data_IF_299463554552
#
_entry.id   IF_299463554552
#
_cell.length_a   1.000
_cell.length_b   1.000
_cell.length_c   1.000
_cell.angle_alpha   90.00
_cell.angle_beta   90.00
_cell.angle_gamma   90.00
#
_symmetry.space_group_name_H-M   'P 1'
#
loop_
_entity.id
_entity.type
_entity.pdbx_description
1 polymer ?
2 non-polymer ?
3 non-polymer ?
4 water ?
#
# COMPACT_ATOMS: atom_id res chain seq x y z
N UNK A 7 -10.67 1.61 35.27
CA UNK A 7 -10.28 3.05 35.24
C UNK A 7 -11.15 3.79 34.22
N UNK A 8 -10.54 4.21 33.13
CA UNK A 8 -11.23 4.76 31.97
C UNK A 8 -11.78 3.58 31.14
N UNK A 9 -11.25 2.38 31.44
CA UNK A 9 -11.56 1.09 30.78
C UNK A 9 -13.00 0.84 30.29
N UNK A 10 -13.98 1.45 30.95
CA UNK A 10 -15.39 1.19 30.65
C UNK A 10 -15.87 1.67 29.27
N UNK A 11 -15.51 0.90 28.25
CA UNK A 11 -16.19 0.88 26.95
C UNK A 11 -16.77 -0.54 26.78
N UNK A 12 -17.25 -0.96 25.60
CA UNK A 12 -17.99 -2.25 25.49
C UNK A 12 -17.20 -3.44 26.04
N UNK A 13 -17.91 -4.39 26.66
CA UNK A 13 -17.26 -5.49 27.38
C UNK A 13 -16.60 -6.48 26.41
N UNK A 14 -17.15 -6.53 25.19
CA UNK A 14 -16.62 -7.44 24.16
C UNK A 14 -15.27 -7.05 23.60
N UNK A 15 -14.79 -5.86 23.98
CA UNK A 15 -13.56 -5.28 23.41
C UNK A 15 -12.28 -5.56 24.20
N UNK A 16 -11.17 -5.58 23.47
CA UNK A 16 -9.87 -5.92 23.99
C UNK A 16 -8.96 -4.69 23.89
N UNK A 17 -8.50 -4.19 25.04
CA UNK A 17 -7.60 -3.03 25.07
C UNK A 17 -6.22 -3.44 25.58
N UNK A 18 -5.18 -3.05 24.85
CA UNK A 18 -3.82 -3.10 25.38
C UNK A 18 -3.23 -1.72 25.13
N UNK A 19 -2.61 -1.15 26.17
CA UNK A 19 -2.31 0.28 26.20
C UNK A 19 -1.01 0.55 26.92
N UNK A 20 -0.16 1.40 26.36
CA UNK A 20 1.06 1.78 27.06
C UNK A 20 1.36 3.22 26.73
N UNK A 21 1.69 4.01 27.74
CA UNK A 21 2.01 5.44 27.58
C UNK A 21 3.27 5.70 28.40
N UNK A 22 4.25 6.33 27.79
CA UNK A 22 5.55 6.48 28.42
C UNK A 22 6.22 7.76 27.96
N UNK A 23 6.77 8.51 28.91
CA UNK A 23 7.53 9.70 28.57
C UNK A 23 8.73 9.35 27.68
N UNK A 24 9.04 10.20 26.72
CA UNK A 24 10.18 9.93 25.88
C UNK A 24 11.44 9.88 26.75
N UNK A 25 12.17 8.77 26.65
CA UNK A 25 13.43 8.59 27.37
C UNK A 25 13.32 8.07 28.80
N UNK A 26 12.09 7.90 29.29
CA UNK A 26 11.91 7.39 30.65
C UNK A 26 12.09 5.89 30.72
N UNK A 27 12.47 5.41 31.90
CA UNK A 27 12.70 3.97 32.08
C UNK A 27 11.41 3.22 32.43
N UNK A 28 10.41 3.93 32.92
CA UNK A 28 9.12 3.30 33.27
C UNK A 28 7.89 4.01 32.66
N UNK A 29 6.87 3.24 32.30
CA UNK A 29 5.64 3.80 31.71
C UNK A 29 4.72 4.50 32.71
N UNK A 30 4.01 5.52 32.23
CA UNK A 30 3.02 6.20 33.06
C UNK A 30 1.71 5.44 33.08
N UNK A 31 1.37 4.80 31.96
CA UNK A 31 0.20 3.93 31.86
C UNK A 31 0.64 2.62 31.24
N UNK A 32 0.22 1.51 31.85
CA UNK A 32 0.64 0.20 31.38
C UNK A 32 -0.50 -0.76 31.62
N UNK A 33 -1.23 -1.05 30.55
CA UNK A 33 -2.36 -1.96 30.67
C UNK A 33 -2.24 -3.05 29.62
N UNK A 34 -1.88 -4.24 30.08
CA UNK A 34 -1.69 -5.39 29.20
C UNK A 34 -0.75 -5.06 28.03
N UNK A 35 0.35 -4.37 28.32
CA UNK A 35 1.23 -3.84 27.26
C UNK A 35 2.02 -4.93 26.55
N UNK A 36 2.13 -6.09 27.19
CA UNK A 36 2.88 -7.22 26.67
C UNK A 36 2.04 -8.12 25.77
N UNK A 37 0.73 -7.88 25.80
CA UNK A 37 -0.22 -8.68 25.05
C UNK A 37 -0.14 -8.31 23.58
N UNK A 38 0.05 -9.32 22.74
CA UNK A 38 0.20 -9.12 21.31
C UNK A 38 -1.14 -8.90 20.61
N UNK A 39 -1.17 -7.96 19.66
CA UNK A 39 -2.40 -7.59 19.02
C UNK A 39 -2.20 -7.36 17.51
N UNK A 40 -3.29 -7.33 16.76
CA UNK A 40 -3.26 -6.98 15.34
C UNK A 40 -2.97 -5.46 15.21
N UNK A 41 -1.88 -5.07 14.57
CA UNK A 41 -1.51 -3.63 14.50
C UNK A 41 -2.28 -2.85 13.45
N UNK A 42 -2.84 -3.56 12.47
CA UNK A 42 -3.45 -2.92 11.30
C UNK A 42 -2.46 -1.88 10.78
N UNK A 43 -2.94 -0.71 10.35
CA UNK A 43 -2.04 0.24 9.65
C UNK A 43 -0.96 0.88 10.53
N UNK A 44 -0.96 0.65 11.84
CA UNK A 44 0.20 1.13 12.65
C UNK A 44 1.45 0.37 12.27
N UNK A 45 1.27 -0.73 11.51
CA UNK A 45 2.43 -1.45 10.99
C UNK A 45 3.29 -0.50 10.16
N UNK A 46 2.67 0.51 9.52
CA UNK A 46 3.39 1.44 8.64
C UNK A 46 4.48 2.26 9.37
N UNK A 47 4.33 2.39 10.70
CA UNK A 47 5.34 3.10 11.50
C UNK A 47 6.66 2.34 11.45
N UNK A 48 6.57 1.02 11.65
CA UNK A 48 7.74 0.16 11.55
C UNK A 48 8.35 0.17 10.13
N UNK A 49 7.49 0.10 9.13
CA UNK A 49 7.92 0.09 7.74
C UNK A 49 8.68 1.38 7.43
N UNK A 50 8.13 2.51 7.85
CA UNK A 50 8.78 3.79 7.61
C UNK A 50 10.15 3.83 8.28
N UNK A 51 10.23 3.40 9.55
CA UNK A 51 11.55 3.45 10.24
C UNK A 51 12.60 2.57 9.56
N UNK A 52 12.23 1.32 9.28
CA UNK A 52 13.15 0.38 8.64
C UNK A 52 13.57 0.86 7.26
N UNK A 53 12.65 1.51 6.55
CA UNK A 53 12.90 2.03 5.19
C UNK A 53 13.93 3.14 5.27
N UNK A 54 13.75 4.05 6.22
CA UNK A 54 14.71 5.19 6.35
C UNK A 54 16.08 4.67 6.74
N UNK A 55 16.13 3.67 7.60
CA UNK A 55 17.42 3.14 7.98
C UNK A 55 18.10 2.39 6.83
N UNK A 56 17.36 1.54 6.12
CA UNK A 56 17.95 0.71 5.07
C UNK A 56 18.16 1.46 3.76
N UNK A 57 17.15 2.19 3.33
CA UNK A 57 17.17 2.83 2.02
C UNK A 57 17.60 4.31 2.03
N UNK A 58 17.38 4.98 3.16
CA UNK A 58 17.69 6.40 3.30
C UNK A 58 16.60 7.31 2.75
N UNK A 59 16.56 8.57 3.21
CA UNK A 59 15.51 9.49 2.79
C UNK A 59 15.54 9.83 1.31
N UNK A 60 16.69 9.64 0.66
CA UNK A 60 16.84 10.05 -0.75
C UNK A 60 16.72 8.92 -1.77
N UNK A 61 16.38 7.72 -1.30
CA UNK A 61 16.11 6.58 -2.21
C UNK A 61 15.01 6.96 -3.18
N UNK A 62 15.18 6.54 -4.45
CA UNK A 62 14.09 6.68 -5.40
C UNK A 62 13.86 5.34 -6.10
N UNK A 63 12.59 5.02 -6.35
CA UNK A 63 12.25 3.86 -7.18
C UNK A 63 12.63 4.23 -8.61
N UNK A 64 13.00 3.23 -9.39
CA UNK A 64 13.49 3.48 -10.75
C UNK A 64 12.87 2.51 -11.74
N UNK A 65 12.50 3.04 -12.90
CA UNK A 65 12.03 2.25 -14.04
C UNK A 65 12.90 2.63 -15.26
N UNK A 66 13.29 1.65 -16.06
CA UNK A 66 14.13 1.98 -17.23
C UNK A 66 13.67 1.26 -18.48
N UNK A 67 13.97 1.86 -19.63
CA UNK A 67 13.99 1.09 -20.89
C UNK A 67 15.47 0.89 -21.24
N UNK A 68 15.82 -0.36 -21.55
CA UNK A 68 17.18 -0.75 -21.82
C UNK A 68 17.22 -1.48 -23.14
N UNK A 69 18.33 -1.38 -23.85
CA UNK A 69 18.47 -2.15 -25.06
C UNK A 69 19.61 -3.11 -24.88
N UNK A 70 19.36 -4.33 -25.31
CA UNK A 70 20.38 -5.34 -25.39
C UNK A 70 20.55 -5.66 -26.88
N UNK A 71 21.63 -5.15 -27.46
CA UNK A 71 21.94 -5.38 -28.87
C UNK A 71 22.40 -4.13 -29.58
N UNK A 72 22.81 -4.27 -30.85
CA UNK A 72 23.24 -3.12 -31.65
C UNK A 72 22.08 -2.46 -32.38
N UNK A 73 22.17 -1.16 -32.55
CA UNK A 73 21.17 -0.40 -33.32
C UNK A 73 21.73 -0.06 -34.72
N UNK A 74 21.15 -0.68 -35.76
CA UNK A 74 21.61 -0.45 -37.12
C UNK A 74 20.50 0.14 -38.00
N UNK A 75 20.73 1.35 -38.47
CA UNK A 75 19.74 2.08 -39.26
C UNK A 75 18.36 2.14 -38.60
N UNK A 76 18.36 2.47 -37.31
CA UNK A 76 17.13 2.60 -36.52
C UNK A 76 16.53 1.27 -36.08
N UNK A 77 17.20 0.17 -36.38
CA UNK A 77 16.72 -1.16 -36.02
C UNK A 77 17.57 -1.69 -34.88
N UNK A 78 16.92 -1.97 -33.74
CA UNK A 78 17.59 -2.66 -32.64
C UNK A 78 17.67 -4.15 -33.00
N UNK A 79 18.89 -4.68 -33.14
CA UNK A 79 19.06 -6.09 -33.42
C UNK A 79 19.22 -6.78 -32.07
N UNK A 80 18.09 -7.09 -31.45
CA UNK A 80 18.10 -7.56 -30.06
C UNK A 80 16.79 -7.22 -29.37
N UNK A 81 16.81 -7.24 -28.04
CA UNK A 81 15.59 -7.09 -27.25
C UNK A 81 15.48 -5.70 -26.61
N UNK A 82 14.25 -5.19 -26.52
CA UNK A 82 13.96 -4.03 -25.69
C UNK A 82 13.58 -4.59 -24.33
N UNK A 83 14.15 -4.03 -23.27
CA UNK A 83 13.83 -4.50 -21.90
C UNK A 83 13.19 -3.35 -21.16
N UNK A 84 11.98 -3.57 -20.61
CA UNK A 84 11.41 -2.58 -19.72
C UNK A 84 11.60 -3.14 -18.32
N UNK A 85 12.51 -2.53 -17.56
CA UNK A 85 12.87 -3.02 -16.25
C UNK A 85 12.07 -2.23 -15.22
N UNK A 86 11.10 -2.90 -14.63
CA UNK A 86 10.24 -2.25 -13.65
C UNK A 86 10.91 -2.36 -12.30
N UNK A 87 10.59 -1.41 -11.42
CA UNK A 87 11.29 -1.31 -10.15
C UNK A 87 10.37 -1.10 -8.97
N UNK A 88 9.09 -1.50 -9.13
CA UNK A 88 8.10 -1.43 -8.05
C UNK A 88 7.74 0.01 -7.68
N UNK A 89 7.95 0.96 -8.59
CA UNK A 89 7.62 2.37 -8.30
C UNK A 89 6.10 2.44 -8.16
N UNK A 90 5.59 2.74 -6.97
CA UNK A 90 4.14 2.79 -6.75
C UNK A 90 3.48 4.01 -7.41
N UNK A 91 4.28 4.96 -7.88
CA UNK A 91 3.76 6.23 -8.41
C UNK A 91 3.87 6.32 -9.93
N UNK A 92 4.37 5.28 -10.60
CA UNK A 92 4.47 5.28 -12.08
C UNK A 92 3.12 5.44 -12.76
N UNK A 93 3.08 6.27 -13.82
CA UNK A 93 1.82 6.56 -14.52
C UNK A 93 1.91 6.21 -16.00
N UNK A 94 0.77 6.03 -16.66
CA UNK A 94 0.73 5.79 -18.13
C UNK A 94 1.60 6.77 -18.89
N UNK A 95 1.50 8.06 -18.54
CA UNK A 95 2.34 9.10 -19.19
C UNK A 95 3.83 8.92 -19.06
N UNK A 96 4.26 8.29 -17.96
CA UNK A 96 5.67 7.99 -17.79
C UNK A 96 6.11 6.95 -18.81
N UNK A 97 5.26 5.96 -19.08
CA UNK A 97 5.56 4.96 -20.11
C UNK A 97 5.66 5.64 -21.47
N UNK A 98 4.67 6.47 -21.75
CA UNK A 98 4.62 7.23 -23.00
C UNK A 98 5.87 8.06 -23.20
N UNK A 99 6.33 8.73 -22.13
CA UNK A 99 7.54 9.56 -22.19
C UNK A 99 8.84 8.77 -22.39
N UNK A 100 8.97 7.61 -21.72
CA UNK A 100 10.15 6.79 -21.92
C UNK A 100 10.15 6.27 -23.37
N UNK A 101 8.98 5.94 -23.91
CA UNK A 101 8.90 5.46 -25.31
C UNK A 101 9.29 6.60 -26.27
N UNK A 102 8.81 7.80 -25.97
CA UNK A 102 9.17 8.98 -26.76
C UNK A 102 10.66 9.15 -26.76
N UNK A 103 11.30 8.94 -25.61
CA UNK A 103 12.76 9.02 -25.49
C UNK A 103 13.49 7.92 -26.28
N UNK A 104 12.95 6.70 -26.21
CA UNK A 104 13.47 5.59 -27.01
C UNK A 104 13.50 5.92 -28.52
N UNK A 105 12.38 6.42 -29.02
CA UNK A 105 12.25 6.83 -30.42
C UNK A 105 13.27 7.92 -30.73
N UNK A 106 13.25 8.96 -29.89
CA UNK A 106 14.19 10.09 -30.00
C UNK A 106 15.65 9.63 -30.06
N UNK A 107 15.98 8.52 -29.39
CA UNK A 107 17.34 7.99 -29.40
C UNK A 107 17.70 7.32 -30.74
N UNK A 108 16.71 7.14 -31.61
CA UNK A 108 16.94 6.56 -32.96
C UNK A 108 16.47 5.14 -33.16
N UNK A 109 15.71 4.59 -32.23
CA UNK A 109 15.13 3.27 -32.40
C UNK A 109 13.74 3.38 -33.03
N UNK A 110 13.58 2.84 -34.23
CA UNK A 110 12.30 2.83 -34.94
C UNK A 110 11.71 1.44 -34.99
N UNK A 111 12.55 0.46 -34.72
CA UNK A 111 12.19 -0.92 -34.96
C UNK A 111 12.98 -1.82 -34.03
N UNK A 112 12.31 -2.85 -33.51
CA UNK A 112 12.96 -3.85 -32.68
C UNK A 112 12.94 -5.19 -33.39
N UNK A 113 14.10 -5.67 -33.75
CA UNK A 113 14.23 -7.00 -34.36
C UNK A 113 14.52 -7.94 -33.23
N UNK A 114 13.46 -8.29 -32.49
CA UNK A 114 13.64 -8.99 -31.23
C UNK A 114 12.37 -8.93 -30.42
N UNK A 115 12.51 -9.25 -29.15
CA UNK A 115 11.38 -9.35 -28.23
C UNK A 115 11.28 -8.08 -27.40
N UNK A 116 10.11 -7.88 -26.78
CA UNK A 116 9.95 -6.79 -25.81
C UNK A 116 9.78 -7.49 -24.47
N UNK A 117 10.74 -7.28 -23.57
CA UNK A 117 10.76 -8.01 -22.31
C UNK A 117 10.26 -7.12 -21.19
N UNK A 118 9.30 -7.63 -20.43
CA UNK A 118 8.77 -6.96 -19.23
C UNK A 118 9.48 -7.61 -18.04
N UNK A 119 10.42 -6.85 -17.48
CA UNK A 119 11.36 -7.39 -16.52
C UNK A 119 10.88 -7.00 -15.14
N UNK A 120 10.57 -8.00 -14.32
CA UNK A 120 10.11 -7.82 -12.94
C UNK A 120 11.07 -8.50 -11.98
N UNK A 121 12.31 -8.76 -12.41
CA UNK A 121 13.27 -9.56 -11.63
C UNK A 121 13.69 -8.93 -10.30
N UNK A 122 13.35 -7.66 -10.10
CA UNK A 122 13.59 -6.97 -8.81
C UNK A 122 12.93 -7.71 -7.64
N UNK A 123 11.79 -8.33 -7.93
CA UNK A 123 10.95 -9.03 -6.95
C UNK A 123 10.79 -10.47 -7.43
N UNK A 124 10.41 -11.36 -6.51
CA UNK A 124 10.07 -12.73 -6.89
C UNK A 124 8.96 -13.23 -5.99
N UNK A 125 8.42 -14.39 -6.35
CA UNK A 125 7.35 -15.03 -5.60
C UNK A 125 6.09 -14.20 -5.73
N UNK A 126 5.07 -14.53 -4.92
CA UNK A 126 3.76 -13.89 -5.02
C UNK A 126 3.76 -12.38 -4.74
N UNK A 127 2.89 -11.66 -5.44
CA UNK A 127 2.72 -10.21 -5.23
C UNK A 127 1.72 -9.89 -4.11
N UNK A 128 1.36 -10.90 -3.34
CA UNK A 128 0.37 -10.79 -2.26
C UNK A 128 1.00 -11.40 -1.03
N UNK A 129 0.93 -10.70 0.11
CA UNK A 129 1.60 -11.16 1.31
C UNK A 129 0.80 -12.29 1.95
N UNK A 130 1.44 -13.14 2.75
CA UNK A 130 0.69 -14.14 3.51
C UNK A 130 -0.29 -13.45 4.47
N UNK A 131 -1.49 -14.01 4.59
CA UNK A 131 -2.44 -13.49 5.56
C UNK A 131 -3.36 -12.40 5.07
N UNK A 132 -3.24 -12.01 3.78
CA UNK A 132 -4.21 -11.08 3.22
C UNK A 132 -5.51 -11.81 2.90
N UNK A 133 -6.64 -11.24 3.30
CA UNK A 133 -7.95 -11.87 2.97
C UNK A 133 -8.13 -11.94 1.45
N UNK A 134 -8.52 -13.10 0.92
CA UNK A 134 -8.68 -13.27 -0.53
C UNK A 134 -9.71 -12.28 -1.12
N UNK A 135 -10.75 -12.00 -0.34
CA UNK A 135 -11.93 -11.30 -0.87
C UNK A 135 -11.66 -9.84 -1.19
N UNK A 136 -10.61 -9.29 -0.61
CA UNK A 136 -10.31 -7.88 -0.87
C UNK A 136 -9.32 -7.73 -2.02
N UNK A 137 -8.87 -8.82 -2.64
CA UNK A 137 -7.75 -8.72 -3.60
C UNK A 137 -8.14 -7.98 -4.89
N UNK A 138 -9.45 -7.90 -5.17
CA UNK A 138 -9.94 -7.15 -6.34
C UNK A 138 -10.27 -5.70 -6.00
N UNK A 139 -10.13 -5.32 -4.72
CA UNK A 139 -10.30 -3.92 -4.31
C UNK A 139 -9.02 -3.12 -4.47
N UNK A 140 -9.13 -1.86 -4.92
CA UNK A 140 -7.91 -1.09 -5.11
C UNK A 140 -7.03 -0.90 -3.86
N UNK A 141 -7.63 -0.85 -2.67
CA UNK A 141 -6.85 -0.67 -1.45
C UNK A 141 -5.96 -1.87 -1.16
N UNK A 142 -6.25 -3.01 -1.79
CA UNK A 142 -5.44 -4.20 -1.59
C UNK A 142 -4.88 -4.70 -2.95
N UNK A 143 -4.66 -3.79 -3.92
CA UNK A 143 -4.15 -4.21 -5.21
C UNK A 143 -2.76 -4.79 -4.99
N UNK A 144 -2.49 -5.97 -5.56
CA UNK A 144 -1.16 -6.58 -5.43
C UNK A 144 -0.05 -5.59 -5.79
N UNK A 145 0.85 -5.29 -4.83
CA UNK A 145 1.92 -4.30 -5.03
C UNK A 145 3.09 -4.92 -5.78
N UNK A 146 2.86 -5.14 -7.07
CA UNK A 146 3.77 -5.86 -7.94
C UNK A 146 4.98 -5.01 -8.32
N UNK A 147 5.98 -5.63 -8.94
CA UNK A 147 7.11 -4.84 -9.46
C UNK A 147 6.63 -3.92 -10.60
N UNK A 148 5.66 -4.40 -11.37
CA UNK A 148 5.09 -3.60 -12.45
C UNK A 148 3.78 -2.94 -12.04
N UNK A 149 3.84 -1.63 -11.74
CA UNK A 149 2.64 -0.85 -11.39
C UNK A 149 2.47 0.32 -12.37
N UNK A 150 1.25 0.52 -12.87
CA UNK A 150 0.98 1.73 -13.63
C UNK A 150 -0.34 2.27 -13.15
N UNK A 151 -0.34 3.55 -12.76
CA UNK A 151 -1.53 4.21 -12.20
C UNK A 151 -2.20 3.34 -11.11
N UNK A 152 -1.34 2.91 -10.21
CA UNK A 152 -1.73 2.18 -8.99
C UNK A 152 -2.36 0.82 -9.24
N UNK A 153 -2.28 0.35 -10.48
CA UNK A 153 -2.87 -0.96 -10.85
C UNK A 153 -4.35 -1.01 -10.42
N UNK A 154 -5.05 0.09 -10.66
CA UNK A 154 -6.46 0.23 -10.35
C UNK A 154 -7.12 0.79 -11.58
N UNK A 155 -8.32 0.31 -11.92
CA UNK A 155 -9.05 0.84 -13.09
C UNK A 155 -10.52 0.93 -12.72
N UNK A 156 -11.29 1.68 -13.50
CA UNK A 156 -12.70 1.76 -13.18
C UNK A 156 -13.56 1.38 -14.38
N UNK A 157 -14.80 1.05 -14.07
CA UNK A 157 -15.74 0.41 -14.95
C UNK A 157 -17.13 1.00 -14.57
N UNK A 158 -18.04 1.05 -15.53
CA UNK A 158 -19.42 1.50 -15.27
C UNK A 158 -20.35 0.36 -15.59
N UNK A 159 -21.21 -0.01 -14.64
CA UNK A 159 -22.13 -1.11 -14.86
C UNK A 159 -23.57 -0.59 -15.03
N UNK A 160 -24.14 -0.89 -16.19
CA UNK A 160 -25.47 -0.41 -16.58
C UNK A 160 -26.47 -1.54 -16.50
N UNK A 161 -27.61 -1.29 -15.87
CA UNK A 161 -28.66 -2.29 -15.89
C UNK A 161 -29.31 -2.26 -17.27
N UNK A 162 -29.81 -3.42 -17.71
CA UNK A 162 -30.53 -3.52 -18.97
C UNK A 162 -31.92 -2.87 -18.85
N UNK A 163 -32.39 -2.25 -19.92
CA UNK A 163 -33.79 -1.76 -20.00
C UNK A 163 -34.85 -2.83 -19.67
N UNK A 164 -34.62 -4.06 -20.14
CA UNK A 164 -35.55 -5.18 -19.94
C UNK A 164 -35.03 -6.13 -18.85
N UNK A 165 -35.74 -6.20 -17.72
CA UNK A 165 -35.45 -7.18 -16.67
C UNK A 165 -35.24 -8.58 -17.22
N UNK A 166 -34.19 -9.24 -16.75
CA UNK A 166 -33.81 -10.55 -17.28
C UNK A 166 -32.68 -10.46 -18.29
N UNK A 167 -32.59 -9.33 -19.01
CA UNK A 167 -31.46 -9.07 -19.89
C UNK A 167 -30.20 -8.77 -19.09
N UNK A 168 -29.05 -9.02 -19.73
CA UNK A 168 -27.74 -8.93 -19.07
C UNK A 168 -27.35 -7.47 -18.85
N UNK A 169 -26.96 -7.13 -17.62
CA UNK A 169 -26.40 -5.81 -17.34
C UNK A 169 -25.12 -5.67 -18.17
N UNK A 170 -24.76 -4.45 -18.56
CA UNK A 170 -23.63 -4.28 -19.45
C UNK A 170 -22.54 -3.32 -18.94
N UNK A 171 -21.31 -3.57 -19.37
CA UNK A 171 -20.16 -2.95 -18.74
C UNK A 171 -19.51 -1.95 -19.68
N UNK A 172 -19.37 -0.71 -19.24
CA UNK A 172 -18.58 0.24 -20.01
C UNK A 172 -17.23 0.42 -19.35
N UNK A 173 -16.16 0.37 -20.14
CA UNK A 173 -14.82 0.62 -19.63
C UNK A 173 -13.99 1.42 -20.65
N UNK A 174 -13.18 2.35 -20.18
CA UNK A 174 -12.35 3.16 -21.07
C UNK A 174 -11.40 2.30 -21.89
N UNK A 175 -11.29 2.60 -23.18
CA UNK A 175 -10.44 1.85 -24.09
C UNK A 175 -8.97 1.87 -23.63
N UNK A 176 -8.57 2.84 -22.81
CA UNK A 176 -7.15 2.88 -22.37
C UNK A 176 -6.78 1.91 -21.21
N UNK A 177 -7.76 1.15 -20.71
CA UNK A 177 -7.48 0.10 -19.74
C UNK A 177 -7.34 -1.24 -20.45
N UNK A 178 -6.16 -1.84 -20.45
CA UNK A 178 -5.98 -3.15 -21.05
C UNK A 178 -6.46 -4.27 -20.15
N UNK A 179 -7.78 -4.32 -19.97
CA UNK A 179 -8.43 -5.39 -19.21
C UNK A 179 -9.49 -5.98 -20.12
N UNK A 180 -10.03 -7.15 -19.77
CA UNK A 180 -11.10 -7.72 -20.57
C UNK A 180 -12.27 -8.01 -19.64
N UNK A 181 -13.39 -7.32 -19.86
CA UNK A 181 -14.57 -7.45 -18.98
C UNK A 181 -15.66 -8.28 -19.62
N UNK A 182 -16.24 -9.18 -18.83
CA UNK A 182 -17.41 -9.95 -19.24
C UNK A 182 -18.55 -9.75 -18.22
N UNK A 183 -19.79 -9.68 -18.72
CA UNK A 183 -20.94 -9.60 -17.81
C UNK A 183 -21.79 -10.86 -17.85
N UNK A 184 -22.00 -11.45 -16.69
CA UNK A 184 -23.01 -12.50 -16.53
C UNK A 184 -24.04 -12.02 -15.51
N UNK A 185 -24.18 -10.70 -15.38
CA UNK A 185 -25.06 -10.08 -14.39
C UNK A 185 -26.47 -9.97 -14.96
N UNK A 186 -27.44 -10.53 -14.22
CA UNK A 186 -28.84 -10.46 -14.61
C UNK A 186 -29.47 -9.23 -14.02
N UNK A 187 -30.23 -8.51 -14.85
CA UNK A 187 -30.92 -7.32 -14.38
C UNK A 187 -32.22 -7.77 -13.74
N UNK A 188 -32.45 -7.33 -12.51
CA UNK A 188 -33.66 -7.73 -11.78
C UNK A 188 -34.70 -6.62 -11.88
N UNK A 189 -35.99 -6.99 -11.89
CA UNK A 189 -37.06 -6.01 -11.74
C UNK A 189 -37.01 -5.41 -10.33
N UNK A 190 -37.48 -4.18 -10.17
CA UNK A 190 -37.43 -3.50 -8.87
C UNK A 190 -38.07 -4.28 -7.71
N UNK A 191 -38.99 -5.19 -8.00
CA UNK A 191 -39.63 -5.93 -6.91
C UNK A 191 -38.92 -7.19 -6.40
N UNK A 192 -37.87 -7.59 -7.10
CA UNK A 192 -37.45 -9.00 -7.12
C UNK A 192 -37.21 -9.62 -5.76
N UNK A 193 -37.73 -10.83 -5.57
CA UNK A 193 -37.42 -11.63 -4.37
C UNK A 193 -35.92 -11.98 -4.33
N UNK A 194 -35.29 -11.94 -5.51
CA UNK A 194 -33.87 -12.25 -5.66
C UNK A 194 -32.94 -11.19 -5.09
N UNK A 195 -33.44 -9.97 -4.92
CA UNK A 195 -32.56 -8.88 -4.53
C UNK A 195 -31.86 -9.10 -3.17
N UNK A 196 -32.52 -9.79 -2.25
CA UNK A 196 -31.99 -9.92 -0.88
C UNK A 196 -30.68 -10.71 -0.79
N UNK A 197 -30.66 -11.91 -1.39
CA UNK A 197 -29.50 -12.83 -1.27
C UNK A 197 -28.73 -13.10 -2.56
N UNK A 198 -29.11 -12.47 -3.67
CA UNK A 198 -28.32 -12.58 -4.88
C UNK A 198 -27.21 -11.53 -4.83
N UNK A 199 -25.96 -11.99 -4.82
CA UNK A 199 -24.82 -11.09 -4.69
C UNK A 199 -24.46 -10.56 -6.08
N UNK A 200 -23.76 -9.43 -6.08
CA UNK A 200 -23.07 -8.90 -7.27
C UNK A 200 -21.59 -9.09 -7.01
N UNK A 201 -20.95 -9.88 -7.85
CA UNK A 201 -19.59 -10.31 -7.57
C UNK A 201 -18.65 -10.03 -8.72
N UNK A 202 -17.37 -9.93 -8.41
CA UNK A 202 -16.33 -9.86 -9.45
C UNK A 202 -15.46 -11.09 -9.32
N UNK A 203 -15.21 -11.72 -10.47
CA UNK A 203 -14.39 -12.95 -10.52
C UNK A 203 -13.22 -12.69 -11.46
N UNK A 204 -12.03 -12.52 -10.93
CA UNK A 204 -10.85 -12.30 -11.76
C UNK A 204 -10.41 -13.61 -12.43
N UNK A 205 -9.93 -13.49 -13.66
CA UNK A 205 -9.36 -14.62 -14.39
C UNK A 205 -7.97 -14.26 -14.85
N UNK A 206 -7.38 -15.14 -15.63
CA UNK A 206 -6.03 -14.90 -16.11
C UNK A 206 -5.97 -13.72 -17.08
N UNK A 207 -4.78 -13.13 -17.18
CA UNK A 207 -4.49 -12.07 -18.15
C UNK A 207 -5.48 -10.91 -18.05
N UNK A 208 -5.77 -10.54 -16.81
CA UNK A 208 -6.57 -9.37 -16.50
C UNK A 208 -7.96 -9.42 -17.12
N UNK A 209 -8.51 -10.63 -17.18
CA UNK A 209 -9.93 -10.83 -17.45
C UNK A 209 -10.71 -10.70 -16.15
N UNK A 210 -11.88 -10.07 -16.22
CA UNK A 210 -12.75 -10.01 -15.06
C UNK A 210 -14.17 -10.32 -15.51
N UNK A 211 -14.85 -11.17 -14.75
CA UNK A 211 -16.25 -11.49 -15.04
C UNK A 211 -17.10 -11.01 -13.87
N UNK A 212 -18.12 -10.21 -14.18
CA UNK A 212 -19.09 -9.76 -13.20
C UNK A 212 -20.24 -10.76 -13.21
N UNK A 213 -20.64 -11.24 -12.05
CA UNK A 213 -21.72 -12.26 -12.00
C UNK A 213 -22.77 -11.88 -10.98
N UNK A 214 -23.92 -12.55 -11.04
CA UNK A 214 -24.95 -12.33 -10.05
C UNK A 214 -26.03 -11.43 -10.58
N UNK A 215 -26.52 -10.55 -9.73
CA UNK A 215 -27.72 -9.74 -9.99
C UNK A 215 -27.49 -8.27 -9.74
N UNK A 216 -28.19 -7.44 -10.52
CA UNK A 216 -28.24 -6.01 -10.30
C UNK A 216 -29.69 -5.55 -10.49
N UNK A 217 -30.29 -4.95 -9.45
CA UNK A 217 -31.61 -4.32 -9.58
C UNK A 217 -31.54 -3.20 -10.60
N UNK A 218 -32.61 -3.05 -11.37
CA UNK A 218 -32.73 -1.94 -12.30
C UNK A 218 -32.38 -0.65 -11.57
N UNK A 219 -31.54 0.17 -12.19
CA UNK A 219 -31.18 1.48 -11.65
C UNK A 219 -31.10 2.47 -12.80
N UNK A 220 -31.37 3.73 -12.49
CA UNK A 220 -31.49 4.78 -13.48
C UNK A 220 -30.14 5.31 -13.95
N UNK A 221 -29.12 5.20 -13.11
CA UNK A 221 -27.75 5.59 -13.46
C UNK A 221 -26.79 4.40 -13.30
N UNK A 222 -25.70 4.35 -14.08
CA UNK A 222 -24.73 3.24 -13.95
C UNK A 222 -24.15 3.13 -12.55
N UNK A 223 -23.74 1.93 -12.16
CA UNK A 223 -23.04 1.72 -10.91
C UNK A 223 -21.54 1.82 -11.21
N UNK A 224 -20.85 2.76 -10.56
CA UNK A 224 -19.40 2.88 -10.77
C UNK A 224 -18.66 1.83 -9.93
N UNK A 225 -17.64 1.21 -10.51
CA UNK A 225 -16.88 0.18 -9.78
C UNK A 225 -15.41 0.35 -10.10
N UNK A 226 -14.55 0.20 -9.09
CA UNK A 226 -13.08 0.24 -9.34
C UNK A 226 -12.50 -1.09 -8.90
N UNK A 227 -11.60 -1.64 -9.70
CA UNK A 227 -11.01 -2.96 -9.39
C UNK A 227 -9.50 -2.91 -9.49
N UNK A 228 -8.85 -3.80 -8.75
CA UNK A 228 -7.41 -3.94 -8.79
C UNK A 228 -6.97 -4.91 -9.89
N UNK A 229 -5.96 -4.48 -10.64
CA UNK A 229 -5.26 -5.35 -11.60
C UNK A 229 -4.58 -6.49 -10.85
N UNK A 230 -4.80 -7.72 -11.32
CA UNK A 230 -4.19 -8.90 -10.70
C UNK A 230 -2.85 -9.30 -11.32
N UNK A 231 -2.64 -8.96 -12.60
CA UNK A 231 -1.40 -9.32 -13.27
C UNK A 231 -0.74 -8.05 -13.77
N UNK A 232 0.06 -7.44 -12.90
CA UNK A 232 0.66 -6.14 -13.23
C UNK A 232 1.61 -6.22 -14.42
N UNK A 233 2.35 -7.31 -14.55
CA UNK A 233 3.30 -7.42 -15.67
C UNK A 233 2.59 -7.41 -17.01
N UNK A 234 1.47 -8.15 -17.13
CA UNK A 234 0.71 -8.16 -18.39
C UNK A 234 0.05 -6.83 -18.67
N UNK A 235 -0.41 -6.18 -17.61
CA UNK A 235 -1.07 -4.89 -17.73
C UNK A 235 -0.05 -3.86 -18.21
N UNK A 236 1.10 -3.80 -17.54
CA UNK A 236 2.18 -2.87 -17.94
C UNK A 236 2.69 -3.19 -19.36
N UNK A 237 2.81 -4.47 -19.67
CA UNK A 237 3.19 -4.88 -21.05
C UNK A 237 2.25 -4.36 -22.10
N UNK A 238 0.94 -4.49 -21.84
CA UNK A 238 -0.05 -4.05 -22.80
C UNK A 238 0.03 -2.54 -22.96
N UNK A 239 0.27 -1.83 -21.86
CA UNK A 239 0.37 -0.37 -21.97
C UNK A 239 1.62 0.01 -22.79
N UNK A 240 2.71 -0.68 -22.51
CA UNK A 240 3.96 -0.43 -23.26
C UNK A 240 3.79 -0.72 -24.74
N UNK A 241 3.15 -1.85 -25.05
CA UNK A 241 2.89 -2.25 -26.45
C UNK A 241 2.07 -1.18 -27.18
N UNK A 242 1.03 -0.68 -26.52
CA UNK A 242 0.23 0.41 -27.07
C UNK A 242 1.09 1.64 -27.34
N UNK A 243 1.88 2.08 -26.36
CA UNK A 243 2.71 3.27 -26.56
C UNK A 243 3.76 3.10 -27.68
N UNK A 244 4.38 1.92 -27.72
CA UNK A 244 5.31 1.61 -28.83
C UNK A 244 4.63 1.79 -30.18
N UNK A 245 3.44 1.21 -30.33
CA UNK A 245 2.70 1.26 -31.59
C UNK A 245 2.36 2.70 -31.97
N UNK A 246 1.94 3.48 -30.97
CA UNK A 246 1.57 4.89 -31.19
C UNK A 246 2.78 5.73 -31.59
N UNK A 247 3.95 5.39 -31.05
CA UNK A 247 5.17 6.11 -31.43
C UNK A 247 5.76 5.57 -32.76
N UNK A 248 5.06 4.62 -33.38
CA UNK A 248 5.45 4.05 -34.68
C UNK A 248 6.62 3.07 -34.62
N UNK A 249 6.94 2.56 -33.43
CA UNK A 249 8.00 1.56 -33.25
C UNK A 249 7.40 0.18 -33.43
N UNK A 250 7.93 -0.60 -34.39
CA UNK A 250 7.44 -1.95 -34.63
C UNK A 250 8.37 -2.97 -33.98
N UNK A 251 7.88 -4.20 -33.79
CA UNK A 251 8.75 -5.28 -33.30
C UNK A 251 8.32 -6.61 -33.91
N UNK A 252 9.27 -7.51 -34.07
CA UNK A 252 9.01 -8.75 -34.78
C UNK A 252 8.77 -9.92 -33.85
N UNK A 253 9.18 -9.76 -32.58
CA UNK A 253 9.05 -10.85 -31.62
C UNK A 253 7.73 -10.79 -30.91
N UNK A 254 7.73 -11.13 -29.62
CA UNK A 254 6.53 -10.97 -28.82
C UNK A 254 6.88 -10.34 -27.47
N UNK A 255 5.84 -10.06 -26.71
CA UNK A 255 5.99 -9.59 -25.33
C UNK A 255 6.21 -10.78 -24.43
N UNK A 256 7.30 -10.76 -23.66
CA UNK A 256 7.67 -11.87 -22.79
C UNK A 256 8.00 -11.35 -21.41
N UNK A 257 7.69 -12.12 -20.38
CA UNK A 257 8.09 -11.71 -19.03
C UNK A 257 9.51 -12.17 -18.75
N UNK A 258 10.30 -11.32 -18.11
CA UNK A 258 11.66 -11.67 -17.68
C UNK A 258 11.67 -11.62 -16.16
N UNK A 259 11.77 -12.78 -15.53
CA UNK A 259 11.71 -12.87 -14.06
C UNK A 259 13.05 -13.16 -13.39
N UNK A 260 14.04 -13.59 -14.17
CA UNK A 260 15.30 -13.99 -13.55
C UNK A 260 16.29 -12.84 -13.58
N UNK A 261 17.12 -12.74 -12.55
CA UNK A 261 18.10 -11.67 -12.50
C UNK A 261 19.04 -11.73 -13.69
N UNK A 262 19.49 -10.57 -14.14
CA UNK A 262 20.20 -10.40 -15.40
C UNK A 262 20.95 -9.06 -15.42
N UNK A 263 22.05 -8.99 -16.18
CA UNK A 263 22.82 -7.75 -16.27
C UNK A 263 22.00 -6.73 -17.04
N UNK A 264 22.04 -5.47 -16.63
CA UNK A 264 21.26 -4.43 -17.32
C UNK A 264 21.82 -4.17 -18.72
N UNK A 265 20.94 -3.79 -19.63
CA UNK A 265 21.35 -3.32 -20.95
C UNK A 265 21.75 -1.86 -20.85
N UNK A 266 21.87 -1.20 -22.01
CA UNK A 266 22.12 0.23 -22.05
C UNK A 266 20.83 0.94 -21.71
N UNK A 267 20.85 1.80 -20.69
CA UNK A 267 19.64 2.54 -20.32
C UNK A 267 19.43 3.67 -21.30
N UNK A 268 18.35 3.60 -22.05
CA UNK A 268 18.01 4.62 -23.04
C UNK A 268 16.96 5.59 -22.52
N UNK A 269 16.14 5.13 -21.56
CA UNK A 269 15.18 6.02 -20.92
C UNK A 269 14.97 5.59 -19.46
N UNK A 270 14.56 6.53 -18.62
CA UNK A 270 14.29 6.23 -17.21
C UNK A 270 13.32 7.19 -16.53
N UNK A 271 12.77 6.72 -15.41
CA UNK A 271 11.92 7.55 -14.57
C UNK A 271 12.27 7.16 -13.15
N UNK A 272 12.52 8.17 -12.32
CA UNK A 272 12.67 7.97 -10.88
C UNK A 272 11.50 8.61 -10.14
N UNK A 273 11.07 7.93 -9.07
CA UNK A 273 10.04 8.49 -8.21
C UNK A 273 10.58 9.68 -7.43
N UNK A 274 9.68 10.39 -6.77
CA UNK A 274 10.03 11.32 -5.71
C UNK A 274 10.89 10.61 -4.65
N UNK A 275 11.68 11.36 -3.86
CA UNK A 275 12.52 10.76 -2.83
C UNK A 275 11.66 10.01 -1.80
N UNK A 276 12.28 9.02 -1.18
CA UNK A 276 11.58 8.12 -0.23
C UNK A 276 10.98 8.88 0.94
N UNK A 277 11.68 9.88 1.43
CA UNK A 277 11.09 10.62 2.55
C UNK A 277 9.73 11.20 2.16
N UNK A 278 9.60 11.68 0.91
CA UNK A 278 8.34 12.25 0.45
C UNK A 278 7.26 11.18 0.35
N UNK A 279 7.66 10.03 -0.18
CA UNK A 279 6.74 8.89 -0.32
C UNK A 279 6.31 8.35 1.03
N UNK A 280 7.25 8.29 2.00
CA UNK A 280 6.89 7.80 3.33
C UNK A 280 5.95 8.76 4.03
N UNK A 281 6.12 10.07 3.75
CA UNK A 281 5.17 11.06 4.25
C UNK A 281 3.75 10.84 3.72
N UNK A 282 3.61 10.65 2.40
CA UNK A 282 2.31 10.31 1.81
C UNK A 282 1.78 9.04 2.47
N UNK A 283 2.66 8.06 2.64
CA UNK A 283 2.25 6.77 3.16
C UNK A 283 1.66 6.89 4.55
N UNK A 284 2.32 7.67 5.40
CA UNK A 284 1.87 7.83 6.81
C UNK A 284 0.67 8.74 6.92
N UNK A 285 0.65 9.80 6.11
CA UNK A 285 -0.49 10.73 6.15
C UNK A 285 -1.77 10.12 5.58
N UNK A 286 -1.64 9.29 4.55
CA UNK A 286 -2.80 8.71 3.86
C UNK A 286 -2.99 7.20 4.06
N UNK A 287 -2.07 6.56 4.80
CA UNK A 287 -2.11 5.10 5.08
C UNK A 287 -2.11 4.37 3.74
N UNK A 288 -1.14 4.71 2.91
CA UNK A 288 -1.07 4.20 1.53
C UNK A 288 -0.47 2.80 1.55
N UNK A 289 -1.30 1.79 1.30
CA UNK A 289 -0.84 0.41 1.38
C UNK A 289 0.18 0.09 0.30
N UNK A 290 0.03 0.72 -0.86
CA UNK A 290 0.88 0.35 -2.02
C UNK A 290 2.30 0.88 -1.83
N UNK A 291 2.42 2.09 -1.31
CA UNK A 291 3.76 2.60 -0.98
C UNK A 291 4.36 1.75 0.14
N UNK A 292 3.55 1.44 1.16
CA UNK A 292 4.04 0.64 2.28
C UNK A 292 4.61 -0.71 1.80
N UNK A 293 3.86 -1.39 0.92
CA UNK A 293 4.22 -2.76 0.55
C UNK A 293 5.27 -2.89 -0.57
N UNK A 294 5.34 -1.90 -1.47
CA UNK A 294 6.48 -1.84 -2.40
C UNK A 294 7.73 -1.52 -1.61
N UNK A 295 7.66 -0.56 -0.68
CA UNK A 295 8.82 -0.28 0.17
C UNK A 295 9.26 -1.52 0.93
N UNK A 296 8.31 -2.27 1.47
CA UNK A 296 8.62 -3.44 2.31
C UNK A 296 9.44 -4.47 1.54
N UNK A 297 8.98 -4.86 0.35
CA UNK A 297 9.76 -5.86 -0.40
C UNK A 297 11.07 -5.25 -0.93
N UNK A 298 11.09 -3.94 -1.16
CA UNK A 298 12.36 -3.30 -1.53
C UNK A 298 13.40 -3.37 -0.40
N UNK A 299 12.97 -3.26 0.84
CA UNK A 299 13.90 -3.34 1.97
C UNK A 299 14.65 -4.68 1.97
N UNK A 300 13.91 -5.76 1.72
CA UNK A 300 14.51 -7.09 1.71
C UNK A 300 15.49 -7.24 0.57
N UNK A 301 15.09 -6.74 -0.59
CA UNK A 301 15.95 -6.78 -1.77
C UNK A 301 17.26 -6.05 -1.50
N UNK A 302 17.15 -4.84 -0.93
CA UNK A 302 18.33 -4.02 -0.61
C UNK A 302 19.22 -4.64 0.45
N UNK A 303 18.64 -5.18 1.52
CA UNK A 303 19.44 -5.73 2.60
C UNK A 303 20.18 -7.01 2.24
N UNK A 304 19.53 -7.90 1.48
CA UNK A 304 20.09 -9.21 1.20
C UNK A 304 20.58 -9.43 -0.23
N UNK A 305 20.42 -8.43 -1.10
CA UNK A 305 20.83 -8.55 -2.50
C UNK A 305 20.24 -9.82 -3.15
N UNK A 306 18.93 -9.97 -2.99
CA UNK A 306 18.17 -11.05 -3.61
C UNK A 306 16.92 -10.40 -4.20
N UNK A 307 16.25 -11.06 -5.14
CA UNK A 307 14.92 -10.57 -5.55
C UNK A 307 13.99 -10.44 -4.34
N UNK A 308 13.27 -9.33 -4.26
CA UNK A 308 12.51 -8.99 -3.07
C UNK A 308 11.30 -9.90 -2.92
N UNK A 309 11.16 -10.50 -1.74
CA UNK A 309 9.98 -11.33 -1.39
C UNK A 309 9.44 -10.93 -0.04
N UNK A 310 8.24 -11.41 0.28
CA UNK A 310 7.69 -11.08 1.57
C UNK A 310 8.55 -11.60 2.69
N UNK A 311 9.06 -12.82 2.56
CA UNK A 311 9.88 -13.43 3.59
C UNK A 311 11.18 -12.63 3.77
N UNK A 312 11.79 -12.23 2.66
CA UNK A 312 13.04 -11.46 2.80
C UNK A 312 12.75 -10.09 3.44
N UNK A 313 11.61 -9.50 3.11
CA UNK A 313 11.20 -8.23 3.74
C UNK A 313 11.06 -8.38 5.25
N UNK A 314 10.36 -9.44 5.69
CA UNK A 314 10.13 -9.69 7.11
C UNK A 314 11.43 -9.88 7.89
N UNK A 315 12.31 -10.73 7.35
CA UNK A 315 13.60 -11.01 7.96
C UNK A 315 14.42 -9.73 8.07
N UNK A 316 14.42 -8.94 7.00
CA UNK A 316 15.20 -7.69 6.97
C UNK A 316 14.68 -6.68 7.97
N UNK A 317 13.37 -6.50 8.04
CA UNK A 317 12.85 -5.51 8.97
C UNK A 317 13.19 -5.92 10.40
N UNK A 318 13.02 -7.20 10.71
CA UNK A 318 13.38 -7.73 12.05
C UNK A 318 14.86 -7.43 12.34
N UNK A 319 15.71 -7.72 11.37
CA UNK A 319 17.17 -7.53 11.51
C UNK A 319 17.54 -6.06 11.69
N UNK A 320 16.91 -5.18 10.91
CA UNK A 320 17.16 -3.74 10.99
C UNK A 320 16.78 -3.23 12.37
N UNK A 321 15.61 -3.63 12.87
CA UNK A 321 15.15 -3.12 14.16
C UNK A 321 16.10 -3.59 15.24
N UNK A 322 16.58 -4.82 15.12
CA UNK A 322 17.41 -5.37 16.22
C UNK A 322 18.79 -4.75 16.20
N UNK A 323 19.39 -4.69 15.01
CA UNK A 323 20.80 -4.38 14.85
C UNK A 323 21.05 -2.87 14.74
N UNK A 324 20.10 -2.15 14.15
CA UNK A 324 20.26 -0.71 13.99
C UNK A 324 19.46 0.12 14.99
N UNK A 325 18.32 -0.38 15.45
CA UNK A 325 17.44 0.40 16.31
C UNK A 325 17.38 -0.10 17.75
N UNK A 326 18.16 -1.15 18.02
CA UNK A 326 18.26 -1.78 19.33
C UNK A 326 16.98 -2.39 19.86
N UNK A 327 16.08 -2.75 18.95
CA UNK A 327 14.79 -3.30 19.31
C UNK A 327 14.78 -4.77 18.87
N UNK A 328 14.73 -5.67 19.84
CA UNK A 328 14.52 -7.08 19.57
C UNK A 328 13.02 -7.34 19.65
N UNK A 329 12.41 -7.67 18.51
CA UNK A 329 10.96 -7.76 18.48
C UNK A 329 10.48 -9.12 18.96
N UNK A 330 11.42 -10.00 19.31
CA UNK A 330 11.06 -11.30 19.88
C UNK A 330 10.03 -12.06 19.07
N UNK A 331 8.89 -12.37 19.70
CA UNK A 331 7.87 -13.21 19.07
C UNK A 331 6.93 -12.45 18.13
N UNK A 332 7.24 -11.18 17.89
CA UNK A 332 6.44 -10.35 16.97
C UNK A 332 6.38 -11.06 15.63
N UNK A 333 5.24 -10.96 14.95
CA UNK A 333 5.15 -11.41 13.57
C UNK A 333 5.00 -10.22 12.66
N UNK A 334 5.95 -10.05 11.75
CA UNK A 334 5.85 -9.02 10.70
C UNK A 334 5.64 -9.74 9.37
N UNK A 335 4.45 -9.55 8.79
CA UNK A 335 4.10 -10.22 7.52
C UNK A 335 4.12 -9.28 6.31
N UNK A 336 3.95 -7.99 6.54
CA UNK A 336 3.99 -7.05 5.43
C UNK A 336 4.38 -5.64 5.90
N UNK A 337 4.29 -4.68 4.98
CA UNK A 337 4.59 -3.29 5.33
C UNK A 337 3.38 -2.46 5.68
N UNK A 338 2.23 -2.79 5.10
CA UNK A 338 1.03 -1.95 5.22
C UNK A 338 0.16 -2.19 6.45
N UNK A 339 0.22 -3.42 6.97
CA UNK A 339 -0.67 -3.84 8.04
C UNK A 339 -1.90 -4.59 7.53
N UNK A 340 -1.97 -4.80 6.22
CA UNK A 340 -3.09 -5.55 5.63
C UNK A 340 -3.16 -6.98 6.17
N UNK A 341 -2.01 -7.59 6.37
CA UNK A 341 -2.01 -9.00 6.80
C UNK A 341 -2.58 -9.25 8.18
N UNK A 342 -3.50 -10.22 8.26
CA UNK A 342 -4.03 -10.64 9.54
C UNK A 342 -3.01 -11.48 10.32
N UNK A 343 -1.85 -11.74 9.70
CA UNK A 343 -0.76 -12.46 10.39
C UNK A 343 0.08 -11.52 11.27
N UNK A 344 0.07 -10.22 10.98
CA UNK A 344 0.85 -9.25 11.77
C UNK A 344 0.38 -9.35 13.21
N UNK A 345 1.35 -9.37 14.13
CA UNK A 345 1.04 -9.55 15.55
C UNK A 345 2.15 -8.90 16.33
N UNK A 346 1.80 -7.92 17.15
CA UNK A 346 2.80 -7.15 17.92
C UNK A 346 2.19 -6.59 19.21
N UNK A 347 2.98 -6.56 20.27
CA UNK A 347 2.56 -6.01 21.55
C UNK A 347 2.85 -4.51 21.63
N UNK A 348 1.99 -3.74 22.32
CA UNK A 348 2.30 -2.35 22.61
C UNK A 348 3.70 -2.12 23.13
N UNK A 349 4.19 -3.02 24.00
CA UNK A 349 5.54 -2.86 24.55
C UNK A 349 6.63 -2.89 23.49
N UNK A 350 6.41 -3.68 22.43
CA UNK A 350 7.36 -3.74 21.33
C UNK A 350 7.24 -2.51 20.44
N UNK A 351 6.01 -2.14 20.09
CA UNK A 351 5.79 -0.91 19.31
C UNK A 351 6.35 0.29 20.09
N UNK A 352 6.23 0.28 21.41
CA UNK A 352 6.80 1.37 22.24
C UNK A 352 8.30 1.53 22.06
N UNK A 353 9.02 0.42 21.90
CA UNK A 353 10.49 0.51 21.75
C UNK A 353 10.82 1.18 20.41
N UNK A 354 10.00 0.89 19.42
CA UNK A 354 10.14 1.50 18.11
C UNK A 354 9.85 2.99 18.23
N UNK A 355 8.76 3.36 18.91
CA UNK A 355 8.42 4.79 19.07
C UNK A 355 9.50 5.57 19.86
N UNK A 356 10.00 4.96 20.92
CA UNK A 356 11.08 5.59 21.71
C UNK A 356 12.31 5.85 20.82
N UNK A 357 12.68 4.85 20.01
CA UNK A 357 13.81 5.04 19.09
C UNK A 357 13.56 6.22 18.15
N UNK A 358 12.39 6.23 17.52
CA UNK A 358 12.01 7.35 16.64
C UNK A 358 12.11 8.69 17.38
N UNK A 359 11.50 8.80 18.57
CA UNK A 359 11.54 10.08 19.29
C UNK A 359 12.97 10.50 19.63
N UNK A 360 13.79 9.54 20.03
CA UNK A 360 15.18 9.80 20.43
C UNK A 360 16.00 10.22 19.23
N UNK A 361 15.63 9.73 18.05
CA UNK A 361 16.38 10.04 16.84
C UNK A 361 15.64 10.97 15.89
N UNK A 362 14.60 11.65 16.37
CA UNK A 362 13.79 12.42 15.45
C UNK A 362 14.53 13.55 14.74
N UNK A 363 15.53 14.14 15.41
CA UNK A 363 16.25 15.22 14.73
C UNK A 363 17.02 14.70 13.53
N UNK A 364 17.36 13.41 13.57
CA UNK A 364 18.00 12.71 12.45
C UNK A 364 17.04 12.27 11.36
N UNK A 365 15.93 11.68 11.79
CA UNK A 365 14.98 11.01 10.89
C UNK A 365 14.00 11.94 10.24
N UNK A 366 13.68 13.04 10.95
CA UNK A 366 12.57 13.92 10.62
C UNK A 366 11.31 13.07 10.41
N UNK A 367 10.98 12.32 11.43
CA UNK A 367 9.95 11.30 11.31
C UNK A 367 8.62 11.79 11.82
N UNK A 368 8.60 12.44 12.99
CA UNK A 368 7.34 12.80 13.62
C UNK A 368 6.53 13.75 12.77
N UNK A 369 7.20 14.63 12.03
CA UNK A 369 6.48 15.57 11.15
C UNK A 369 5.69 14.84 10.05
N UNK A 370 6.06 13.59 9.76
CA UNK A 370 5.36 12.81 8.73
C UNK A 370 4.04 12.21 9.20
N UNK A 371 3.87 12.07 10.52
CA UNK A 371 2.65 11.45 11.06
C UNK A 371 1.49 12.42 10.98
N UNK A 372 0.27 11.92 10.81
CA UNK A 372 -0.92 12.75 10.91
C UNK A 372 -0.91 13.57 12.18
N UNK A 373 -1.23 14.85 12.07
CA UNK A 373 -1.24 15.76 13.22
C UNK A 373 -2.70 16.04 13.51
N UNK A 374 -3.13 15.72 14.73
CA UNK A 374 -4.51 15.87 15.14
C UNK A 374 -5.02 17.29 14.91
N UNK A 375 -6.18 17.40 14.29
CA UNK A 375 -6.75 18.71 13.97
C UNK A 375 -6.26 19.33 12.66
N UNK A 376 -5.35 18.67 11.93
CA UNK A 376 -4.79 19.25 10.71
C UNK A 376 -4.90 18.38 9.48
N UNK A 377 -4.52 17.12 9.61
CA UNK A 377 -4.33 16.29 8.41
C UNK A 377 -4.20 14.85 8.72
N UNK A 378 -4.09 14.11 7.60
CA UNK A 378 -4.06 12.69 7.64
C UNK A 378 -5.35 12.26 8.25
N UNK A 379 -5.32 11.07 8.81
CA UNK A 379 -6.49 10.43 9.30
C UNK A 379 -6.90 11.05 10.63
N UNK A 380 -6.16 12.06 11.10
CA UNK A 380 -6.48 12.72 12.39
C UNK A 380 -7.03 14.15 12.28
N UNK A 381 -7.37 14.57 11.06
CA UNK A 381 -7.91 15.91 10.86
C UNK A 381 -9.04 16.21 11.83
N UNK A 382 -9.95 15.24 11.96
CA UNK A 382 -10.99 15.30 12.97
C UNK A 382 -11.23 13.88 13.49
N UNK A 383 -10.71 13.61 14.69
CA UNK A 383 -11.00 12.40 15.40
C UNK A 383 -11.68 12.87 16.67
N UNK A 384 -13.00 12.64 16.73
CA UNK A 384 -13.84 13.18 17.81
C UNK A 384 -13.21 13.06 19.20
N UNK A 385 -12.68 11.88 19.54
CA UNK A 385 -12.07 11.67 20.85
C UNK A 385 -10.91 12.63 21.15
N UNK A 386 -10.04 12.80 20.16
CA UNK A 386 -8.89 13.70 20.34
C UNK A 386 -9.32 15.15 20.33
N UNK A 387 -10.24 15.49 19.44
CA UNK A 387 -10.74 16.87 19.41
C UNK A 387 -11.36 17.25 20.74
N UNK A 388 -12.21 16.38 21.27
CA UNK A 388 -12.90 16.61 22.56
C UNK A 388 -11.98 16.58 23.76
N UNK A 389 -10.86 15.84 23.66
CA UNK A 389 -9.83 15.85 24.72
C UNK A 389 -9.06 17.18 24.79
N UNK A 390 -9.25 18.02 23.77
CA UNK A 390 -8.57 19.29 23.68
C UNK A 390 -7.13 19.16 23.20
N UNK A 391 -6.82 18.09 22.46
CA UNK A 391 -5.44 17.81 22.06
C UNK A 391 -5.14 18.01 20.55
N UNK A 392 -6.02 18.71 19.83
CA UNK A 392 -5.66 19.06 18.44
C UNK A 392 -4.33 19.82 18.47
N UNK A 393 -3.45 19.53 17.51
CA UNK A 393 -2.14 20.16 17.49
C UNK A 393 -1.14 19.56 18.45
N UNK A 394 -1.57 18.63 19.30
CA UNK A 394 -0.69 18.06 20.33
C UNK A 394 -0.35 16.58 20.13
N UNK A 395 -1.04 15.92 19.20
CA UNK A 395 -0.83 14.49 18.95
C UNK A 395 -0.46 14.31 17.49
N UNK A 396 0.63 13.59 17.29
CA UNK A 396 1.08 13.10 15.98
C UNK A 396 1.05 11.58 16.08
N UNK A 397 0.20 10.94 15.29
CA UNK A 397 0.03 9.49 15.48
C UNK A 397 -0.47 8.79 14.24
N UNK A 398 -0.15 7.51 14.12
CA UNK A 398 -0.69 6.72 13.02
C UNK A 398 -1.91 5.90 13.47
N UNK A 399 -2.99 5.96 12.71
CA UNK A 399 -4.17 5.13 13.00
C UNK A 399 -3.99 3.71 12.44
N UNK A 400 -4.67 2.74 13.06
CA UNK A 400 -4.85 1.43 12.40
C UNK A 400 -6.33 1.15 12.58
N UNK A 401 -7.08 1.16 11.48
CA UNK A 401 -8.56 1.14 11.56
C UNK A 401 -9.07 0.07 10.64
N UNK A 402 -9.83 -0.84 11.23
CA UNK A 402 -10.36 -2.02 10.58
C UNK A 402 -11.77 -2.21 11.14
N UNK A 403 -12.51 -3.17 10.58
CA UNK A 403 -13.78 -3.59 11.15
C UNK A 403 -13.54 -3.94 12.62
N UNK A 404 -13.97 -3.06 13.53
CA UNK A 404 -13.87 -3.32 14.96
C UNK A 404 -12.51 -3.10 15.61
N UNK A 405 -11.60 -2.47 14.87
CA UNK A 405 -10.25 -2.20 15.38
C UNK A 405 -10.03 -0.71 15.36
N UNK A 406 -9.55 -0.18 16.48
CA UNK A 406 -9.35 1.26 16.63
C UNK A 406 -7.98 1.53 17.29
N UNK A 407 -6.92 1.33 16.51
CA UNK A 407 -5.55 1.48 17.04
C UNK A 407 -5.03 2.89 16.82
N UNK A 408 -4.13 3.31 17.71
CA UNK A 408 -3.42 4.57 17.54
C UNK A 408 -2.01 4.38 18.09
N UNK A 409 -0.99 4.87 17.37
CA UNK A 409 0.37 4.72 17.84
C UNK A 409 1.10 5.99 17.50
N UNK A 410 1.71 6.63 18.50
CA UNK A 410 2.40 7.88 18.20
C UNK A 410 2.85 8.65 19.42
N UNK A 411 2.70 9.97 19.33
CA UNK A 411 3.27 10.92 20.32
C UNK A 411 2.29 11.99 20.71
N UNK A 412 2.35 12.41 21.97
CA UNK A 412 1.54 13.50 22.45
C UNK A 412 2.43 14.43 23.26
N UNK A 413 2.30 15.73 23.02
CA UNK A 413 2.91 16.77 23.87
C UNK A 413 1.93 17.18 24.93
N UNK A 414 2.31 17.09 26.20
CA UNK A 414 1.38 17.38 27.29
C UNK A 414 1.36 18.87 27.62
N UNK A 415 0.49 19.23 28.57
CA UNK A 415 0.31 20.61 29.03
C UNK A 415 1.58 21.24 29.59
N UNK A 416 2.45 20.40 30.13
CA UNK A 416 3.72 20.84 30.70
C UNK A 416 4.85 20.78 29.69
N UNK A 417 4.53 20.38 28.46
CA UNK A 417 5.49 20.44 27.36
C UNK A 417 6.35 19.20 27.19
N UNK A 418 6.04 18.13 27.91
CA UNK A 418 6.81 16.90 27.73
C UNK A 418 6.13 16.04 26.66
N UNK A 419 6.96 15.35 25.90
CA UNK A 419 6.49 14.42 24.88
C UNK A 419 6.40 13.01 25.49
N UNK A 420 5.24 12.41 25.30
CA UNK A 420 5.04 11.08 25.80
C UNK A 420 4.75 10.20 24.50
N UNK A 421 5.31 8.98 24.42
CA UNK A 421 4.97 8.06 23.31
C UNK A 421 3.80 7.21 23.79
N UNK A 422 2.95 6.74 22.88
CA UNK A 422 1.80 5.94 23.31
C UNK A 422 1.40 4.92 22.26
N UNK A 423 0.87 3.80 22.73
CA UNK A 423 0.35 2.78 21.83
C UNK A 423 -0.99 2.34 22.40
N UNK A 424 -2.03 2.51 21.59
CA UNK A 424 -3.39 2.12 21.96
C UNK A 424 -3.83 1.05 20.98
N UNK A 425 -3.85 -0.21 21.44
CA UNK A 425 -4.35 -1.29 20.59
C UNK A 425 -5.70 -1.76 21.14
N UNK A 426 -6.76 -1.43 20.40
CA UNK A 426 -8.14 -1.68 20.81
C UNK A 426 -8.90 -2.42 19.72
N UNK A 427 -9.46 -3.58 20.06
CA UNK A 427 -10.13 -4.39 19.04
C UNK A 427 -11.43 -4.99 19.54
N UNK A 428 -12.16 -5.63 18.61
CA UNK A 428 -13.45 -6.25 18.91
C UNK A 428 -14.48 -5.23 19.36
N UNK A 429 -14.31 -3.99 18.89
CA UNK A 429 -15.22 -2.91 19.22
C UNK A 429 -16.49 -3.06 18.40
N UNK A 430 -17.62 -3.15 19.10
CA UNK A 430 -18.95 -3.09 18.50
C UNK A 430 -19.93 -2.67 19.57
N UNK A 440 -20.19 4.94 17.81
CA UNK A 440 -18.98 5.73 18.06
C UNK A 440 -18.91 6.38 19.47
N UNK A 441 -20.06 6.55 20.14
CA UNK A 441 -20.09 7.15 21.49
C UNK A 441 -19.05 6.57 22.49
N UNK A 442 -19.05 5.27 22.77
CA UNK A 442 -18.09 4.70 23.74
C UNK A 442 -16.59 4.89 23.42
N UNK A 443 -16.19 4.71 22.17
CA UNK A 443 -14.80 5.01 21.75
C UNK A 443 -14.44 6.48 22.04
N UNK A 444 -15.31 7.38 21.57
CA UNK A 444 -15.13 8.81 21.77
C UNK A 444 -15.01 9.15 23.26
N UNK A 445 -15.92 8.61 24.08
CA UNK A 445 -15.87 8.84 25.52
C UNK A 445 -14.58 8.32 26.12
N UNK A 446 -14.08 7.20 25.58
CA UNK A 446 -12.84 6.61 26.09
C UNK A 446 -11.64 7.45 25.71
N UNK A 447 -11.54 7.79 24.44
CA UNK A 447 -10.42 8.58 23.94
C UNK A 447 -10.39 10.01 24.51
N UNK A 448 -11.57 10.63 24.62
CA UNK A 448 -11.70 11.97 25.22
C UNK A 448 -11.11 12.01 26.60
N UNK A 449 -11.52 11.04 27.42
CA UNK A 449 -11.06 10.93 28.79
C UNK A 449 -9.58 10.61 28.85
N UNK A 450 -9.16 9.65 28.03
CA UNK A 450 -7.82 9.12 28.11
C UNK A 450 -6.80 10.17 27.69
N UNK A 451 -6.99 10.79 26.54
CA UNK A 451 -6.02 11.77 26.06
C UNK A 451 -6.05 13.08 26.86
N UNK A 452 -7.24 13.48 27.32
CA UNK A 452 -7.40 14.65 28.22
C UNK A 452 -6.53 14.46 29.49
N UNK A 453 -6.68 13.28 30.10
CA UNK A 453 -5.86 12.87 31.26
C UNK A 453 -4.36 12.92 30.99
N UNK A 454 -3.91 12.30 29.90
CA UNK A 454 -2.50 12.29 29.55
C UNK A 454 -1.99 13.73 29.37
N UNK A 455 -2.76 14.55 28.66
CA UNK A 455 -2.30 15.89 28.31
C UNK A 455 -2.21 16.77 29.59
N UNK A 456 -3.25 16.72 30.40
CA UNK A 456 -3.40 17.58 31.57
C UNK A 456 -2.54 17.20 32.77
N UNK A 457 -2.32 15.90 32.95
CA UNK A 457 -1.65 15.34 34.14
C UNK A 457 -0.20 14.93 33.96
N UNK A 458 0.39 15.28 32.83
CA UNK A 458 1.78 14.99 32.59
C UNK A 458 2.45 16.20 31.97
#
# INVERSE_FOLDING_TARGET
MANVDEYITQLPAGANLALMVQKVGASAPAIDYHSQQMALPASTQKVITALAALIQLGPDFRFTTTLETKGNVENGVLKGDLVARFGADPTLKRQDIRNMVATLKKSGVNQIDGNVLIDTSIFASHDKAPGWPWNDMTQCFSAPPAAAIVDRNCFSVSLYSAPKPGDMAFIRVASYYPVTMFSQVRTLPRGSAEAQYCELDVVPGDLNRFTLTGCLPQRSEPLPLAFAVQDGASYAGAILKYELKQAGITWSGTLLRQTQVNEPGTVVASKQSAPLHDLLKIMLKKSDNMIADTVFRMIGHARFNVPGTWRAGSDAVRQILRQQAGVDIGNTIIADGSGLSRHNLIAPATMMQVLQYIAQHDNELNFISMLPLAGYDGSLQYRAGLHQAGVDGKVSAKTGSLQGVYNLAGFITTASGQRMAFVQYLSGYAVEPADQRNRRIPLVRFESRLYKDIYQNN
#
